data_IF_422760069323
#
_entry.id   IF_422760069323
#
_cell.length_a   1.000
_cell.length_b   1.000
_cell.length_c   1.000
_cell.angle_alpha   90.00
_cell.angle_beta   90.00
_cell.angle_gamma   90.00
#
_symmetry.space_group_name_H-M   'P 1'
#
loop_
_entity.id
_entity.type
_entity.pdbx_description
1 polymer ?
#
# COMPACT_ATOMS: atom_id res chain seq x y z
N UNK A 1 2.50 -6.32 1.67
CA UNK A 1 1.82 -6.37 3.42
C UNK A 1 1.12 -5.30 2.96
N UNK A 2 -0.22 -4.89 2.60
CA UNK A 2 -0.60 -3.74 2.69
C UNK A 2 -1.46 -3.52 3.96
N UNK A 3 -0.76 -2.42 4.95
CA UNK A 3 -1.47 -1.68 5.55
C UNK A 3 -2.13 -0.59 5.34
N UNK A 4 -3.62 -0.78 5.24
CA UNK A 4 -4.49 0.35 5.27
C UNK A 4 -4.87 1.07 6.42
N UNK A 5 -4.37 1.53 6.40
CA UNK A 5 -5.15 2.13 8.06
C UNK A 5 -6.01 2.62 8.10
N UNK A 6 -6.71 2.22 9.23
CA UNK A 6 -8.06 2.88 9.97
C UNK A 6 -8.77 3.71 10.33
N UNK A 7 -9.67 4.69 9.87
CA UNK A 7 -9.45 6.08 9.74
C UNK A 7 -10.18 6.32 11.82
N UNK A 8 -8.63 7.32 11.90
CA UNK A 8 -8.37 7.90 13.17
C UNK A 8 -7.35 8.79 12.67
N UNK A 9 -8.03 10.39 12.62
CA UNK A 9 -7.61 11.38 12.69
C UNK A 9 -6.68 11.68 11.16
N UNK A 10 -7.46 12.22 10.06
CA UNK A 10 -6.86 12.43 8.58
C UNK A 10 -6.08 14.12 8.84
N UNK A 11 -5.01 13.54 9.85
CA UNK A 11 -4.40 15.50 9.84
C UNK A 11 -3.54 15.31 8.57
N UNK A 12 -4.09 16.30 7.74
CA UNK A 12 -3.90 16.66 6.04
C UNK A 12 -2.36 17.13 6.40
N UNK A 13 -1.30 17.25 5.77
CA UNK A 13 -0.11 17.31 5.97
C UNK A 13 0.49 18.55 4.98
N UNK A 14 0.26 19.51 4.69
CA UNK A 14 0.35 20.39 3.76
C UNK A 14 2.09 20.82 3.85
N UNK A 15 2.14 20.73 2.33
CA UNK A 15 3.79 21.05 2.16
C UNK A 15 4.06 22.63 1.98
N UNK A 16 3.34 22.81 1.79
CA UNK A 16 3.61 24.43 1.29
C UNK A 16 4.49 25.68 2.16
N UNK A 17 5.62 24.76 3.11
CA UNK A 17 6.68 25.59 3.86
C UNK A 17 7.71 24.76 4.39
N UNK A 18 7.37 24.08 5.37
CA UNK A 18 8.92 23.29 5.80
C UNK A 18 8.78 21.75 5.54
N UNK A 19 9.27 21.56 4.20
CA UNK A 19 9.31 20.22 4.25
C UNK A 19 11.02 20.07 3.42
N UNK A 20 11.31 18.71 3.66
CA UNK A 20 12.77 18.42 2.93
C UNK A 20 12.75 18.08 1.85
N UNK A 21 13.92 18.15 0.71
CA UNK A 21 13.47 17.35 -0.60
C UNK A 21 14.64 16.40 -0.50
N UNK A 22 14.35 15.54 -0.90
CA UNK A 22 15.40 14.02 -1.54
C UNK A 22 15.13 13.92 -2.90
N UNK A 23 16.42 14.45 -3.86
CA UNK A 23 16.62 13.79 -4.97
C UNK A 23 16.83 12.83 -5.23
N UNK A 24 16.10 11.50 -5.54
CA UNK A 24 16.56 10.38 -6.30
C UNK A 24 16.73 10.68 -7.27
N UNK A 25 17.71 9.62 -7.64
CA UNK A 25 17.80 9.19 -9.06
C UNK A 25 16.77 9.38 -10.14
N UNK A 26 15.62 9.09 -9.66
CA UNK A 26 14.25 8.24 -10.33
C UNK A 26 13.03 9.35 -9.98
N UNK A 27 13.24 10.39 -9.29
CA UNK A 27 12.10 10.96 -8.66
C UNK A 27 12.88 11.63 -7.36
N UNK A 28 11.79 13.16 -7.35
CA UNK A 28 12.36 14.64 -6.76
C UNK A 28 11.25 13.87 -5.84
N UNK A 29 11.56 13.90 -4.25
CA UNK A 29 10.47 13.45 -3.11
C UNK A 29 10.35 14.44 -2.05
N UNK A 30 9.18 14.91 -1.91
CA UNK A 30 9.44 15.83 -0.92
C UNK A 30 8.82 14.89 0.87
N UNK A 31 9.12 15.29 1.90
CA UNK A 31 8.68 14.63 2.96
C UNK A 31 8.96 15.15 3.78
N UNK A 32 8.05 14.95 5.24
CA UNK A 32 7.77 15.45 6.95
C UNK A 32 8.15 14.56 7.37
N UNK A 33 7.94 14.43 8.76
CA UNK A 33 8.40 13.54 9.56
C UNK A 33 7.69 14.37 10.86
N UNK A 34 6.68 13.54 11.38
CA UNK A 34 5.84 13.98 12.65
C UNK A 34 5.84 12.71 13.56
N UNK A 35 5.97 13.11 14.61
CA UNK A 35 5.59 12.34 15.95
C UNK A 35 4.02 11.99 16.17
N UNK A 36 3.72 10.83 15.68
CA UNK A 36 2.87 9.84 16.02
C UNK A 36 2.72 9.20 17.53
N UNK A 37 1.76 8.91 18.05
CA UNK A 37 1.34 7.76 18.85
C UNK A 37 0.09 7.20 18.62
N UNK A 38 0.57 5.56 18.56
CA UNK A 38 -0.17 4.89 18.07
C UNK A 38 -0.92 3.91 19.40
N UNK A 39 -1.96 3.99 19.54
CA UNK A 39 -3.00 3.39 20.62
C UNK A 39 -3.36 2.08 20.26
N UNK A 40 -3.49 1.55 21.16
CA UNK A 40 -4.06 -0.15 20.13
C UNK A 40 -4.23 -0.70 21.62
N UNK A 41 -5.44 -1.80 21.56
CA UNK A 41 -5.95 -2.47 22.57
C UNK A 41 -5.32 -3.98 22.53
N UNK A 42 -4.59 -4.50 23.37
CA UNK A 42 -3.99 -5.66 23.10
C UNK A 42 -4.45 -6.90 24.66
N UNK A 43 -4.89 -7.72 24.98
CA UNK A 43 -5.38 -8.68 25.47
C UNK A 43 -6.56 -7.95 26.64
N UNK A 44 -6.74 -6.76 26.41
CA UNK A 44 -7.84 -6.12 27.07
C UNK A 44 -7.56 -4.73 27.83
N UNK A 45 -5.74 -4.73 27.44
CA UNK A 45 -5.32 -3.72 27.93
C UNK A 45 -4.84 -2.16 26.82
N UNK A 46 -4.79 -1.26 27.32
CA UNK A 46 -4.89 -0.14 26.14
C UNK A 46 -3.24 -0.03 26.58
N UNK A 47 -2.90 -0.38 24.95
CA UNK A 47 -1.28 0.32 24.86
C UNK A 47 -1.08 1.40 23.93
N UNK A 48 0.09 1.98 23.92
CA UNK A 48 0.46 3.30 23.74
C UNK A 48 2.34 3.10 23.04
N UNK A 49 2.20 3.00 21.93
CA UNK A 49 3.14 3.30 21.56
C UNK A 49 3.60 4.44 20.43
N UNK A 50 4.88 5.07 20.98
CA UNK A 50 5.55 6.59 20.24
C UNK A 50 6.32 5.92 19.19
N UNK A 51 5.72 6.68 18.10
CA UNK A 51 6.25 6.29 16.65
C UNK A 51 6.44 7.76 15.53
N UNK A 52 7.16 7.45 14.79
CA UNK A 52 7.16 8.41 13.60
C UNK A 52 6.11 8.09 12.19
N UNK A 53 5.72 9.37 12.12
CA UNK A 53 4.94 8.90 10.98
C UNK A 53 5.68 9.87 9.82
N UNK A 54 6.32 9.07 8.54
CA UNK A 54 6.95 9.71 7.59
C UNK A 54 6.09 10.10 6.61
N UNK A 55 5.49 11.35 5.73
CA UNK A 55 4.77 11.70 5.04
C UNK A 55 5.61 12.58 4.33
N UNK A 56 5.40 11.53 2.91
CA UNK A 56 6.41 11.59 1.62
C UNK A 56 5.21 12.05 0.89
N UNK A 57 5.25 13.05 -0.44
CA UNK A 57 4.55 13.74 -1.36
C UNK A 57 5.72 13.38 -2.66
N UNK A 58 5.08 13.09 -3.85
CA UNK A 58 5.89 12.67 -5.17
C UNK A 58 4.74 12.98 -6.34
N UNK A 59 5.61 13.97 -7.47
CA UNK A 59 4.83 14.15 -8.38
C UNK A 59 4.16 13.15 -9.09
N UNK A 60 5.25 12.31 -9.65
CA UNK A 60 5.13 11.14 -10.80
C UNK A 60 4.13 10.08 -9.76
N UNK A 61 4.31 9.99 -8.72
CA UNK A 61 2.67 9.20 -7.71
C UNK A 61 1.48 9.79 -7.60
N UNK A 62 1.47 11.31 -7.85
CA UNK A 62 0.41 12.08 -8.15
C UNK A 62 -0.11 11.91 -9.47
N UNK A 63 0.78 11.58 -10.52
CA UNK A 63 -0.24 11.31 -11.77
C UNK A 63 -0.18 10.05 -12.06
N UNK A 64 -0.29 8.86 -10.96
CA UNK A 64 -0.67 7.76 -11.41
C UNK A 64 -1.51 7.29 -10.42
N UNK A 65 -1.91 7.87 -8.95
CA UNK A 65 -2.97 7.85 -8.36
C UNK A 65 -3.98 8.30 -8.98
N UNK A 66 -3.82 9.73 -9.50
CA UNK A 66 -5.12 10.14 -10.79
C UNK A 66 -5.67 8.94 -11.62
N UNK A 67 -4.56 8.90 -12.23
CA UNK A 67 -5.18 7.79 -13.11
C UNK A 67 -5.89 6.59 -12.52
N UNK A 68 -5.62 5.99 -12.04
CA UNK A 68 -5.72 4.87 -10.70
C UNK A 68 -7.69 5.35 -10.18
N UNK A 69 -7.69 6.44 -9.53
CA UNK A 69 -8.33 7.14 -9.35
C UNK A 69 -9.82 7.31 -10.69
N UNK A 70 -9.17 7.97 -11.66
CA UNK A 70 -10.11 7.83 -12.82
C UNK A 70 -10.60 6.61 -13.19
N UNK A 71 -9.71 5.76 -13.57
CA UNK A 71 -10.38 4.40 -13.92
C UNK A 71 -11.31 3.92 -12.56
N UNK A 72 -11.07 3.99 -11.70
CA UNK A 72 -12.18 3.87 -10.89
C UNK A 72 -13.36 4.57 -10.83
N UNK A 73 -13.25 5.59 -10.56
CA UNK A 73 -14.94 6.22 -11.37
C UNK A 73 -14.96 5.98 -12.73
N UNK A 74 -14.60 5.82 -13.52
CA UNK A 74 -14.89 5.18 -14.88
C UNK A 74 -16.29 3.75 -14.52
N UNK A 75 -15.19 3.33 -14.10
CA UNK A 75 -15.64 1.65 -12.94
C UNK A 75 -17.13 2.19 -12.57
N UNK A 76 -17.23 3.19 -11.82
CA UNK A 76 -17.83 3.14 -10.79
C UNK A 76 -19.31 3.92 -11.97
N UNK A 77 -19.61 4.49 -12.84
CA UNK A 77 -20.20 4.98 -13.57
C UNK A 77 -20.63 3.68 -14.43
N UNK A 78 -19.88 2.68 -14.74
CA UNK A 78 -20.06 1.07 -15.84
C UNK A 78 -21.22 0.46 -14.64
N UNK A 79 -21.09 0.52 -13.52
CA UNK A 79 -21.87 0.20 -11.74
C UNK A 79 -23.21 0.72 -11.61
N UNK A 80 -23.07 1.82 -12.12
CA UNK A 80 -24.41 2.94 -12.11
C UNK A 80 -25.54 2.01 -13.06
N UNK A 81 -24.79 1.89 -13.98
CA UNK A 81 -25.77 1.71 -15.33
C UNK A 81 -26.39 0.39 -15.21
N UNK A 82 -25.48 -0.15 -14.53
CA UNK A 82 -26.18 -1.51 -14.10
C UNK A 82 -26.55 -2.12 -12.38
N UNK A 83 -27.49 -1.75 -11.80
CA UNK A 83 -27.62 -1.75 -10.40
C UNK A 83 -27.64 -3.26 -9.75
N UNK A 84 -27.53 -3.99 -10.37
CA UNK A 84 -27.85 -5.88 -10.16
C UNK A 84 -26.41 -6.13 -9.86
N UNK A 85 -25.32 -5.37 -10.51
CA UNK A 85 -23.58 -5.88 -10.60
C UNK A 85 -23.09 -5.28 -9.07
N UNK A 86 -24.02 -3.82 -8.51
CA UNK A 86 -23.57 -3.42 -7.71
C UNK A 86 -23.04 -3.93 -6.10
N UNK A 87 -24.01 -4.68 -6.07
CA UNK A 87 -24.20 -5.74 -4.47
C UNK A 87 -23.31 -6.60 -4.91
N UNK A 88 -22.50 -7.58 -5.86
CA UNK A 88 -21.57 -8.08 -5.82
C UNK A 88 -20.12 -7.63 -6.34
N UNK A 89 -20.10 -6.02 -6.34
CA UNK A 89 -18.87 -5.21 -6.81
C UNK A 89 -17.99 -5.22 -5.30
N UNK A 90 -16.79 -5.34 -5.33
CA UNK A 90 -15.84 -5.51 -4.57
C UNK A 90 -15.68 -3.97 -4.03
N UNK A 91 -15.56 -3.36 -2.60
CA UNK A 91 -15.40 -2.70 -2.24
C UNK A 91 -14.39 -2.10 -2.22
N UNK A 92 -13.42 -2.61 -2.73
CA UNK A 92 -12.10 -2.00 -2.88
C UNK A 92 -11.88 -1.55 -4.73
N UNK A 93 -13.36 -1.85 -5.09
CA UNK A 93 -12.80 -1.29 -6.57
C UNK A 93 -13.83 -0.15 -6.45
N UNK A 94 -14.37 -0.14 -8.26
CA UNK A 94 -15.53 0.91 -8.49
C UNK A 94 -16.52 1.39 -7.63
N UNK A 95 -16.90 0.48 -6.45
CA UNK A 95 -18.34 0.57 -5.32
C UNK A 95 -17.36 1.59 -4.46
N UNK A 96 -16.16 1.96 -4.16
CA UNK A 96 -15.17 3.18 -3.46
C UNK A 96 -16.32 4.18 -3.42
N UNK A 97 -16.54 4.68 -4.78
CA UNK A 97 -16.58 5.92 -5.22
C UNK A 97 -18.51 5.79 -5.75
N UNK A 98 -19.10 5.03 -4.89
CA UNK A 98 -20.83 4.90 -4.92
C UNK A 98 -21.50 4.80 -3.20
N UNK A 99 -22.32 5.62 -3.22
CA UNK A 99 -23.29 5.87 -2.32
C UNK A 99 -24.86 5.27 -2.13
N UNK A 100 -25.11 4.79 -1.34
CA UNK A 100 -26.67 4.11 -1.63
C UNK A 100 -27.14 5.28 -0.37
N UNK A 101 -28.39 5.91 -0.98
CA UNK A 101 -29.07 6.73 -0.74
C UNK A 101 -30.64 6.65 -0.01
N UNK A 102 -31.10 5.74 -0.56
CA UNK A 102 -32.50 4.96 -0.12
C UNK A 102 -32.44 3.75 0.15
N UNK A 103 -33.73 3.14 1.14
CA UNK A 103 -33.88 1.81 1.26
C UNK A 103 -34.61 1.01 0.59
N UNK A 104 -34.41 1.40 -0.85
CA UNK A 104 -34.55 0.76 -2.29
C UNK A 104 -33.53 0.71 -3.46
N UNK A 105 -32.39 1.02 -2.63
CA UNK A 105 -31.18 0.54 -3.60
C UNK A 105 -31.24 1.53 -4.61
N UNK A 106 -31.45 2.78 -4.29
CA UNK A 106 -30.44 3.93 -5.40
C UNK A 106 -29.33 4.27 -4.98
N UNK A 107 -28.38 4.17 -5.87
CA UNK A 107 -27.01 4.41 -6.29
C UNK A 107 -27.09 5.46 -6.92
N UNK A 108 -26.20 6.30 -5.81
CA UNK A 108 -25.42 7.43 -6.69
C UNK A 108 -23.73 7.33 -6.77
N UNK A 109 -23.36 8.20 -7.55
CA UNK A 109 -21.58 8.70 -7.34
C UNK A 109 -21.17 9.62 -6.46
N UNK A 110 -20.68 9.12 -5.58
CA UNK A 110 -20.41 9.89 -4.24
C UNK A 110 -18.97 10.75 -4.80
N UNK A 111 -19.88 11.97 -4.95
CA UNK A 111 -18.51 13.07 -5.32
C UNK A 111 -17.57 13.34 -4.33
N UNK A 112 -17.90 13.11 -2.98
CA UNK A 112 -17.34 13.60 -1.59
C UNK A 112 -15.92 12.86 -1.52
N UNK A 113 -16.10 11.48 -1.50
CA UNK A 113 -15.56 10.37 -1.80
C UNK A 113 -13.88 10.50 -2.88
N UNK A 114 -14.79 11.19 -3.50
CA UNK A 114 -13.39 11.41 -5.11
C UNK A 114 -12.85 12.53 -4.46
N UNK A 115 -13.24 13.46 -4.27
CA UNK A 115 -12.14 14.87 -3.66
C UNK A 115 -11.92 15.07 -2.39
N UNK A 116 -12.13 13.79 -1.75
CA UNK A 116 -11.41 12.82 -0.69
C UNK A 116 -9.95 12.28 -1.19
N UNK A 117 -10.27 11.66 -1.98
CA UNK A 117 -9.05 10.95 -2.49
C UNK A 117 -8.54 11.24 -3.51
N UNK A 118 -8.57 12.63 -3.85
CA UNK A 118 -8.06 13.49 -5.05
C UNK A 118 -6.78 14.23 -3.87
N UNK A 119 -7.61 14.57 -2.62
CA UNK A 119 -6.85 15.63 -1.78
C UNK A 119 -5.21 14.92 -1.32
N UNK A 120 -5.26 13.19 -1.69
CA UNK A 120 -4.18 12.63 -1.25
C UNK A 120 -3.51 11.91 -2.08
N UNK A 121 -3.66 12.70 -3.67
CA UNK A 121 -2.87 12.30 -4.70
C UNK A 121 -1.44 12.73 -4.50
N UNK A 122 -0.22 11.46 -4.64
CA UNK A 122 0.81 11.51 -4.55
C UNK A 122 1.34 11.80 -3.06
N UNK A 123 0.93 11.80 -2.39
CA UNK A 123 0.63 11.56 -0.51
C UNK A 123 1.08 10.18 -0.25
N UNK A 124 1.88 9.67 0.63
CA UNK A 124 2.20 8.64 0.58
C UNK A 124 2.75 8.28 1.95
N UNK A 125 2.45 7.66 3.29
CA UNK A 125 2.86 7.64 4.54
C UNK A 125 3.38 6.24 5.22
N UNK A 126 4.47 6.53 5.57
CA UNK A 126 5.45 5.59 6.44
C UNK A 126 5.36 5.75 7.88
N UNK A 127 4.95 4.54 8.48
CA UNK A 127 4.71 4.88 10.12
C UNK A 127 5.65 3.73 10.67
N UNK A 128 6.72 4.09 11.33
CA UNK A 128 8.06 3.23 12.05
C UNK A 128 8.03 3.77 13.60
N UNK A 129 8.23 2.71 14.08
CA UNK A 129 8.58 2.56 15.59
C UNK A 129 10.53 2.71 15.90
N UNK A 130 11.00 3.04 14.51
CA UNK A 130 12.18 3.43 14.88
C UNK A 130 12.86 4.78 15.43
N UNK A 131 13.22 5.18 16.68
CA UNK A 131 13.57 6.36 17.28
C UNK A 131 14.49 6.88 16.83
N UNK A 132 16.32 6.10 16.90
CA UNK A 132 17.58 6.87 16.07
C UNK A 132 17.84 6.40 14.53
N UNK A 133 16.95 5.80 13.50
CA UNK A 133 16.76 6.25 11.97
C UNK A 133 16.47 7.06 11.65
N UNK A 134 17.28 7.94 10.96
CA UNK A 134 16.88 9.30 9.65
C UNK A 134 16.11 8.99 8.67
N UNK A 135 14.91 9.73 8.57
CA UNK A 135 13.61 9.36 7.67
C UNK A 135 14.35 9.14 6.47
N UNK A 136 15.61 9.20 5.57
CA UNK A 136 15.90 9.15 4.61
C UNK A 136 16.28 7.38 4.66
N UNK A 137 16.95 7.05 5.67
CA UNK A 137 17.51 5.78 6.32
C UNK A 137 16.09 4.56 6.12
N UNK A 138 14.56 5.53 6.39
CA UNK A 138 13.79 4.69 6.38
C UNK A 138 13.17 4.88 5.49
N UNK A 139 13.32 5.47 4.73
CA UNK A 139 12.65 5.45 3.28
C UNK A 139 13.13 4.59 2.12
N UNK A 140 14.36 4.79 2.27
CA UNK A 140 15.46 3.60 1.47
C UNK A 140 15.45 2.30 1.88
N UNK A 141 15.22 1.89 2.78
CA UNK A 141 14.62 0.63 3.80
C UNK A 141 13.14 0.25 2.90
N UNK A 142 12.49 1.18 2.86
CA UNK A 142 11.32 1.10 2.17
C UNK A 142 11.13 0.65 1.06
N UNK A 143 12.12 1.52 0.20
CA UNK A 143 12.00 1.54 -1.30
C UNK A 143 12.88 -0.29 -1.28
N UNK A 144 13.72 -0.91 -0.80
CA UNK A 144 13.97 -2.07 -0.74
C UNK A 144 13.33 -3.03 -0.38
N UNK A 145 11.81 -2.76 0.21
CA UNK A 145 10.88 -3.83 -0.12
C UNK A 145 10.48 -4.08 -1.32
N UNK A 146 11.00 -3.40 -2.57
CA UNK A 146 10.29 -3.81 -4.29
C UNK A 146 11.34 -4.83 -3.56
N UNK A 147 12.54 -4.92 -3.59
CA UNK A 147 13.25 -6.33 -4.28
C UNK A 147 12.88 -7.29 -3.34
N UNK A 148 11.87 -7.28 -2.10
CA UNK A 148 11.22 -8.88 -1.60
C UNK A 148 10.38 -9.14 -2.71
N UNK A 149 9.61 -8.45 -3.15
CA UNK A 149 8.72 -8.66 -4.07
C UNK A 149 8.86 -9.42 -5.16
N UNK A 150 10.41 -8.74 -5.61
CA UNK A 150 11.39 -8.99 -6.86
C UNK A 150 11.62 -10.59 -7.01
N UNK A 151 12.04 -10.75 -5.60
CA UNK A 151 12.85 -12.04 -4.95
C UNK A 151 11.76 -12.91 -4.48
N UNK A 152 10.23 -12.67 -4.54
CA UNK A 152 9.19 -13.78 -4.58
C UNK A 152 8.94 -14.03 -6.07
N UNK A 153 9.14 -13.09 -6.99
CA UNK A 153 8.80 -13.47 -8.38
C UNK A 153 9.58 -14.09 -8.77
N UNK A 154 11.05 -14.14 -9.00
CA UNK A 154 11.80 -14.68 -9.61
C UNK A 154 11.67 -16.47 -8.91
N UNK A 155 11.25 -16.37 -7.55
CA UNK A 155 11.16 -17.89 -7.15
C UNK A 155 10.08 -18.33 -7.49
N UNK A 156 9.03 -17.91 -7.90
CA UNK A 156 7.97 -18.13 -8.24
C UNK A 156 7.57 -19.22 -9.84
N UNK A 157 8.58 -17.54 -10.56
CA UNK A 157 8.75 -17.97 -11.88
C UNK A 157 9.72 -19.07 -12.48
N UNK A 158 10.89 -18.24 -12.03
CA UNK A 158 12.13 -19.56 -12.18
C UNK A 158 12.47 -20.46 -11.91
N UNK A 159 12.03 -20.70 -10.58
CA UNK A 159 12.05 -21.79 -9.53
C UNK A 159 11.07 -22.59 -9.04
N UNK A 160 10.09 -22.58 -10.08
CA UNK A 160 8.50 -22.83 -10.49
C UNK A 160 8.09 -23.47 -8.97
N UNK A 161 8.03 -22.67 -7.64
CA UNK A 161 7.17 -22.76 -6.84
C UNK A 161 6.09 -22.80 -6.73
N UNK A 162 5.46 -22.82 -7.62
CA UNK A 162 4.03 -23.24 -8.26
C UNK A 162 4.29 -23.70 -9.68
N UNK A 163 3.59 -24.80 -10.04
CA UNK A 163 3.15 -25.56 -9.39
C UNK A 163 3.79 -26.61 -8.79
N UNK A 164 3.32 -27.11 -7.63
CA UNK A 164 3.48 -27.72 -6.44
C UNK A 164 2.98 -29.02 -6.59
N UNK A 165 3.44 -29.83 -7.15
CA UNK A 165 2.46 -30.95 -7.48
C UNK A 165 2.83 -32.31 -6.07
N UNK A 166 2.67 -31.99 -4.71
CA UNK A 166 3.24 -32.23 -3.66
C UNK A 166 1.76 -32.30 -2.97
N UNK A 167 1.56 -33.55 -2.59
CA UNK A 167 0.03 -33.48 -1.45
C UNK A 167 0.29 -33.56 -0.04
N UNK A 168 1.64 -33.89 0.33
CA UNK A 168 2.02 -34.10 2.14
C UNK A 168 2.47 -33.01 2.59
N UNK A 169 2.76 -32.85 3.34
CA UNK A 169 2.85 -31.31 4.41
C UNK A 169 4.91 -31.32 4.46
N UNK A 170 5.58 -32.64 4.73
CA UNK A 170 6.74 -32.77 4.59
C UNK A 170 7.21 -32.38 2.93
N UNK A 171 6.85 -33.22 1.85
CA UNK A 171 7.29 -32.69 0.61
C UNK A 171 6.97 -31.45 0.69
N UNK A 172 5.99 -30.58 0.96
CA UNK A 172 5.63 -29.13 0.58
C UNK A 172 7.03 -28.38 1.31
N UNK A 173 7.01 -28.97 2.55
CA UNK A 173 8.25 -28.09 2.75
C UNK A 173 9.70 -28.41 2.29
N UNK A 174 9.40 -29.38 1.89
CA UNK A 174 11.41 -30.08 1.73
C UNK A 174 11.46 -29.13 -0.10
N UNK A 175 9.91 -29.24 -1.01
CA UNK A 175 10.47 -28.39 -1.90
C UNK A 175 10.34 -26.91 -1.61
N UNK A 176 9.90 -26.21 -0.62
CA UNK A 176 10.16 -24.66 -0.52
C UNK A 176 11.26 -24.55 0.12
N UNK A 177 11.99 -25.45 0.71
CA UNK A 177 13.47 -25.45 1.30
C UNK A 177 14.11 -25.17 0.03
N UNK A 178 14.34 -26.28 -1.07
CA UNK A 178 14.82 -26.40 -1.78
C UNK A 178 15.00 -25.19 -2.77
N UNK A 179 13.67 -24.63 -3.07
CA UNK A 179 13.69 -23.37 -3.66
C UNK A 179 14.13 -22.54 -3.15
N UNK A 180 13.81 -22.21 -1.97
CA UNK A 180 14.85 -21.08 -1.04
C UNK A 180 16.61 -21.66 -1.45
N UNK A 181 16.82 -21.98 -1.28
CA UNK A 181 17.94 -22.53 -1.25
C UNK A 181 18.51 -21.79 -2.31
N UNK A 182 18.06 -22.34 -3.84
CA UNK A 182 18.46 -22.10 -4.89
C UNK A 182 18.32 -20.34 -5.49
N UNK A 183 17.38 -19.75 -4.86
CA UNK A 183 17.26 -18.80 -4.72
C UNK A 183 18.38 -17.75 -4.05
N UNK A 184 18.74 -18.38 -2.95
CA UNK A 184 19.80 -17.91 -2.04
C UNK A 184 20.92 -17.76 -2.88
N UNK A 185 21.96 -19.17 -3.46
CA UNK A 185 22.58 -19.10 -4.62
C UNK A 185 22.63 -18.21 -5.58
N UNK A 186 21.55 -18.15 -6.47
CA UNK A 186 21.11 -17.38 -7.98
C UNK A 186 21.58 -15.68 -6.88
N UNK A 187 20.98 -15.52 -5.96
CA UNK A 187 21.48 -14.35 -5.68
C UNK A 187 22.55 -13.87 -5.18
N UNK A 188 23.54 -15.01 -4.39
CA UNK A 188 25.27 -14.96 -4.31
C UNK A 188 25.37 -14.64 -5.34
N UNK A 189 25.00 -15.05 -6.35
CA UNK A 189 25.95 -15.26 -7.76
C UNK A 189 25.75 -14.00 -8.52
N UNK A 190 24.60 -12.65 -8.47
CA UNK A 190 24.47 -11.55 -9.17
C UNK A 190 25.03 -10.53 -8.39
N UNK A 191 25.40 -10.69 -7.09
CA UNK A 191 25.91 -9.54 -6.02
C UNK A 191 27.38 -9.71 -6.01
N UNK A 192 28.10 -10.56 -7.04
CA UNK A 192 29.27 -11.27 -7.47
C UNK A 192 29.80 -10.67 -8.94
#
# INVERSE_FOLDING_TARGET
MHMEHKAGDKTFVDFTGDYTEIQSTYDTVRYKVIDHVNEFMADGKKYSLPEKLIITYSEKRAKKDRADRERLVEKANALLKNKAKIRQANKRGGKKYIKDISKDSDWILDTEAILDSEKFDGYYGIQTNEKELDAEKVMDAYHNLWKIEESFRIMKSTLEVKPIFHWTEARIKGHFVICFLAFLLERNLEFR
#
